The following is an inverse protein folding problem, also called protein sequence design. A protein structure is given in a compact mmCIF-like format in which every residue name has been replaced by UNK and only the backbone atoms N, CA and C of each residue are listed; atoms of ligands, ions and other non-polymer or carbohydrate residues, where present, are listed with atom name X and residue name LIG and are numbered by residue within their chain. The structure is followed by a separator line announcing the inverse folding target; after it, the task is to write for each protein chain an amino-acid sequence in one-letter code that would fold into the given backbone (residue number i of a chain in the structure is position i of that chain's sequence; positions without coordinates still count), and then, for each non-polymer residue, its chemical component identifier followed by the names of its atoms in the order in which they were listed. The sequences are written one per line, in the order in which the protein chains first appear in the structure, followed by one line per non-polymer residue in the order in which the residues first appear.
data_IF_275181469724
#
_entry.id   IF_275181469724
#
_cell.length_a   1.000
_cell.length_b   1.000
_cell.length_c   1.000
_cell.angle_alpha   90.00
_cell.angle_beta   90.00
_cell.angle_gamma   90.00
#
_symmetry.space_group_name_H-M   'P 1'
#
loop_
_entity.id
_entity.type
_entity.pdbx_description
1 polymer ?
#
# COMPACT_ATOMS: atom_id res chain seq x y z
N UNK A 1 24.36 14.23 -1.60
CA UNK A 1 23.29 12.52 -1.01
C UNK A 1 22.49 12.43 -1.77
N UNK A 2 22.11 11.28 -2.57
CA UNK A 2 21.11 10.82 -3.07
C UNK A 2 19.54 10.81 -2.23
N UNK A 3 19.11 10.98 -3.66
CA UNK A 3 17.86 11.64 -2.70
C UNK A 3 17.12 10.52 -2.16
N UNK A 4 15.84 10.43 -1.34
CA UNK A 4 15.81 9.33 -0.84
C UNK A 4 14.39 8.27 -1.43
N UNK A 5 14.51 7.23 -1.00
CA UNK A 5 13.33 6.39 -1.65
C UNK A 5 12.11 6.66 -0.79
N UNK A 6 11.20 5.96 -2.14
CA UNK A 6 9.70 6.15 -1.43
C UNK A 6 8.85 5.08 -2.25
N UNK A 7 8.07 4.77 -1.21
CA UNK A 7 7.37 2.90 -1.07
C UNK A 7 5.98 3.33 -1.93
N UNK A 8 5.65 3.08 -2.75
CA UNK A 8 4.03 2.48 -2.98
C UNK A 8 3.37 0.88 -2.66
N UNK A 9 2.24 1.38 -2.46
CA UNK A 9 1.43 -0.05 -1.94
C UNK A 9 0.22 -0.18 -2.67
N UNK A 10 0.27 -1.21 -3.40
CA UNK A 10 -0.99 -1.46 -3.73
C UNK A 10 -1.65 -2.75 -3.38
N UNK A 11 -2.61 -2.57 -2.82
CA UNK A 11 -3.23 -3.60 -1.58
C UNK A 11 -4.06 -4.76 -2.30
N UNK A 12 -4.57 -5.66 -2.11
CA UNK A 12 -5.04 -6.93 -2.45
C UNK A 12 -5.53 -8.00 -1.37
N UNK A 13 -6.60 -8.60 -1.28
CA UNK A 13 -7.11 -9.88 0.20
C UNK A 13 -5.75 -10.45 0.88
N UNK A 14 -5.27 -9.74 1.77
CA UNK A 14 -4.31 -10.34 2.55
C UNK A 14 -2.97 -10.26 2.05
N UNK A 15 -2.36 -9.45 0.72
CA UNK A 15 -1.48 -9.28 0.28
C UNK A 15 -1.06 -7.73 -0.40
N UNK A 16 0.01 -7.37 -0.48
CA UNK A 16 0.16 -6.14 -1.48
C UNK A 16 1.67 -6.08 -2.46
N UNK A 17 1.10 -5.34 -3.42
CA UNK A 17 2.41 -5.11 -4.42
C UNK A 17 2.95 -3.85 -3.54
N UNK A 18 4.56 -3.93 -3.17
CA UNK A 18 5.28 -3.33 -3.10
C UNK A 18 6.48 -2.52 -4.04
N UNK A 19 6.01 -1.62 -4.86
CA UNK A 19 7.45 -0.74 -5.33
C UNK A 19 7.78 0.18 -4.35
N UNK A 20 9.84 0.00 -4.44
CA UNK A 20 10.28 1.45 -4.39
C UNK A 20 10.77 2.14 -5.41
N UNK A 21 10.87 3.40 -5.38
CA UNK A 21 11.27 4.11 -6.47
C UNK A 21 12.17 5.20 -5.33
N UNK A 22 13.82 5.51 -5.89
CA UNK A 22 14.66 6.37 -6.29
C UNK A 22 14.80 7.57 -7.13
N UNK A 23 16.19 8.34 -6.51
CA UNK A 23 16.22 9.27 -8.05
C UNK A 23 15.49 10.42 -7.65
N UNK A 24 15.14 10.93 -8.69
CA UNK A 24 14.39 12.75 -8.77
C UNK A 24 12.76 12.18 -8.96
N UNK A 25 11.90 13.38 -8.75
CA UNK A 25 10.67 13.11 -9.38
C UNK A 25 10.82 13.61 -11.05
N UNK A 26 11.64 13.70 -11.49
CA UNK A 26 12.04 13.57 -13.30
C UNK A 26 12.69 12.71 -13.84
N UNK A 27 13.30 11.78 -12.83
CA UNK A 27 14.03 10.81 -13.34
C UNK A 27 13.86 9.61 -12.11
N UNK A 28 12.96 9.12 -11.94
CA UNK A 28 12.58 7.65 -10.47
C UNK A 28 13.58 6.85 -11.39
N UNK A 29 13.65 5.88 -10.50
CA UNK A 29 14.86 4.45 -10.68
C UNK A 29 14.07 3.69 -9.69
N UNK A 30 13.30 2.69 -10.37
CA UNK A 30 12.87 1.31 -10.33
C UNK A 30 13.82 0.55 -8.55
N UNK A 31 14.22 0.83 -7.66
CA UNK A 31 15.35 -0.17 -6.53
C UNK A 31 14.56 -0.99 -6.62
N UNK A 32 12.88 -1.49 -6.05
CA UNK A 32 12.69 -3.16 -6.10
C UNK A 32 11.04 -3.02 -6.12
N UNK A 33 10.74 -4.24 -6.02
CA UNK A 33 9.66 -4.38 -6.56
C UNK A 33 9.40 -5.88 -6.14
N UNK A 34 8.00 -5.84 -5.29
CA UNK A 34 7.88 -7.33 -4.39
C UNK A 34 6.80 -7.15 -4.22
N UNK A 35 6.08 -8.59 -4.28
CA UNK A 35 4.49 -9.37 -3.19
C UNK A 35 5.47 -9.46 -2.01
N UNK A 36 4.26 -8.57 -0.57
CA UNK A 36 4.22 -8.81 0.40
C UNK A 36 3.06 -9.27 1.07
N UNK A 37 3.40 -10.28 1.90
CA UNK A 37 2.29 -11.01 2.65
C UNK A 37 1.65 -10.24 3.98
N UNK A 38 0.76 -10.09 4.15
CA UNK A 38 0.22 -8.95 5.19
C UNK A 38 -0.80 -10.17 6.08
N UNK A 39 -1.47 -11.46 5.47
CA UNK A 39 -1.72 -12.77 5.98
C UNK A 39 -1.25 -14.05 5.30
N UNK A 40 -0.09 -14.66 6.38
CA UNK A 40 0.17 -15.99 5.78
C UNK A 40 -0.77 -16.92 6.34
N UNK A 41 -1.11 -17.79 4.97
CA UNK A 41 -2.07 -18.17 5.10
C UNK A 41 -1.59 -20.06 5.44
N UNK A 42 -0.59 -19.77 5.67
CA UNK A 42 0.10 -21.02 6.66
C UNK A 42 1.50 -20.70 6.96
N UNK A 43 1.94 -21.33 8.55
CA UNK A 43 1.31 -22.12 8.86
C UNK A 43 -0.17 -21.80 10.01
N UNK A 44 -0.41 -20.29 9.58
CA UNK A 44 -1.27 -19.94 10.67
C UNK A 44 -2.85 -19.85 9.70
N UNK A 45 -3.65 -20.28 10.15
CA UNK A 45 -5.54 -20.46 9.99
C UNK A 45 -6.01 -19.26 9.88
N UNK A 46 -5.31 -18.01 9.50
CA UNK A 46 -6.13 -16.80 9.40
C UNK A 46 -6.87 -16.48 7.88
N UNK A 47 -8.41 -16.43 7.84
CA UNK A 47 -8.78 -16.03 6.44
C UNK A 47 -8.14 -14.53 6.11
N UNK A 48 -7.60 -14.99 4.50
CA UNK A 48 -7.60 -13.30 3.98
C UNK A 48 -8.66 -12.33 3.49
N UNK A 49 -10.01 -13.20 3.88
CA UNK A 49 -11.21 -12.51 3.75
C UNK A 49 -11.59 -12.29 5.12
N UNK A 50 -11.72 -11.89 5.97
CA UNK A 50 -12.13 -12.07 7.18
C UNK A 50 -13.20 -11.32 7.61
N UNK A 51 -13.89 -10.79 6.79
CA UNK A 51 -15.27 -10.21 7.08
C UNK A 51 -16.44 -11.30 6.28
N UNK A 52 -15.65 -11.43 4.83
CA UNK A 52 -16.64 -13.03 4.36
C UNK A 52 -16.49 -13.75 5.33
N UNK A 53 -15.13 -14.63 5.83
CA UNK A 53 -15.54 -15.85 7.01
C UNK A 53 -16.45 -15.49 8.14
N UNK A 54 -16.11 -14.58 8.68
CA UNK A 54 -17.11 -13.91 9.12
C UNK A 54 -18.58 -13.57 9.32
N UNK A 55 -19.58 -13.69 7.97
CA UNK A 55 -20.91 -13.30 7.54
C UNK A 55 -21.47 -14.22 8.01
N UNK A 56 -21.16 -15.35 8.75
CA UNK A 56 -22.27 -16.62 9.38
C UNK A 56 -21.97 -16.65 10.52
N UNK A 57 -20.96 -15.98 11.70
CA UNK A 57 -20.53 -15.98 12.58
C UNK A 57 -21.83 -15.30 14.08
N UNK A 58 -21.56 -15.11 15.37
CA UNK A 58 -22.10 -14.52 15.98
C UNK A 58 -21.40 -13.25 15.99
N UNK A 59 -21.69 -12.42 16.33
CA UNK A 59 -21.17 -10.40 16.59
C UNK A 59 -19.91 -10.50 17.25
N UNK A 60 -19.64 -11.08 18.46
CA UNK A 60 -18.40 -11.24 19.28
C UNK A 60 -17.33 -12.16 18.26
N UNK A 61 -17.75 -13.47 17.82
CA UNK A 61 -17.01 -14.07 17.46
C UNK A 61 -16.55 -13.43 15.65
N UNK A 62 -17.35 -12.65 15.42
CA UNK A 62 -16.87 -12.05 14.07
C UNK A 62 -16.06 -10.92 14.49
N UNK A 63 -16.34 -10.21 15.53
CA UNK A 63 -15.54 -9.12 15.18
C UNK A 63 -13.91 -9.65 16.38
N UNK A 64 -13.79 -10.95 16.76
CA UNK A 64 -12.09 -11.13 17.53
C UNK A 64 -11.83 -12.13 16.12
N UNK A 65 -12.07 -12.37 15.52
CA UNK A 65 -12.26 -12.80 14.19
C UNK A 65 -11.18 -11.71 13.39
N UNK A 66 -12.22 -10.79 12.92
CA UNK A 66 -11.47 -9.84 12.06
C UNK A 66 -10.59 -8.94 12.97
N UNK A 67 -10.69 -9.19 14.17
CA UNK A 67 -9.63 -8.74 15.39
C UNK A 67 -8.04 -8.77 15.71
N UNK A 68 -8.01 -10.39 15.29
CA UNK A 68 -7.20 -11.25 15.24
C UNK A 68 -6.50 -11.05 13.82
N UNK A 69 -7.20 -10.65 12.41
CA UNK A 69 -6.53 -10.73 11.30
C UNK A 69 -6.22 -9.28 11.55
N UNK A 70 -6.68 -8.76 11.74
CA UNK A 70 -6.14 -6.99 11.89
C UNK A 70 -4.74 -7.32 12.95
N UNK A 71 -4.57 -7.56 13.69
CA UNK A 71 -3.37 -7.59 14.87
C UNK A 71 -2.55 -8.59 13.51
N UNK A 72 -2.79 -9.31 12.95
CA UNK A 72 -1.77 -10.37 12.50
C UNK A 72 -1.29 -9.54 10.82
N UNK A 73 -2.13 -8.89 10.55
CA UNK A 73 -2.14 -7.88 9.20
C UNK A 73 -1.03 -6.63 9.73
N UNK A 74 -1.42 -5.74 10.69
CA UNK A 74 -0.22 -4.98 10.98
C UNK A 74 1.16 -5.64 11.25
N UNK A 75 1.10 -6.60 12.05
CA UNK A 75 2.34 -6.75 12.38
C UNK A 75 3.41 -7.57 11.13
N UNK A 76 2.79 -8.04 10.50
CA UNK A 76 3.02 -8.26 9.16
C UNK A 76 3.59 -7.03 7.75
N UNK A 77 2.99 -6.46 7.80
CA UNK A 77 3.14 -5.16 7.44
C UNK A 77 4.70 -4.49 7.68
N UNK A 78 4.31 -4.48 8.87
CA UNK A 78 5.02 -3.97 9.76
C UNK A 78 6.51 -4.36 9.44
N UNK A 79 6.78 -5.51 9.60
CA UNK A 79 7.93 -6.56 9.24
C UNK A 79 8.23 -6.48 7.77
N UNK A 80 7.27 -6.30 6.90
CA UNK A 80 7.54 -6.71 5.46
C UNK A 80 8.22 -5.12 5.13
N UNK A 81 7.32 -3.97 5.61
CA UNK A 81 8.19 -2.34 5.42
C UNK A 81 9.17 -2.20 6.24
N UNK A 82 9.72 -2.63 6.92
CA UNK A 82 10.90 -2.16 7.83
C UNK A 82 12.00 -2.96 7.13
N UNK A 83 11.76 -4.31 6.85
CA UNK A 83 12.98 -5.37 5.96
C UNK A 83 13.23 -4.51 4.38
N UNK A 84 11.34 -3.80 3.76
CA UNK A 84 12.16 -2.98 2.72
C UNK A 84 13.40 -1.93 2.80
N UNK A 85 12.54 -1.27 4.38
CA UNK A 85 13.37 0.48 4.64
C UNK A 85 14.87 -0.30 4.86
N UNK A 86 15.25 -1.19 5.62
CA UNK A 86 16.80 -1.69 6.01
C UNK A 86 17.78 -2.18 4.77
N UNK A 87 16.97 -2.83 4.18
CA UNK A 87 17.77 -3.51 2.94
C UNK A 87 17.84 -2.24 1.78
N UNK A 88 16.88 -0.92 1.68
CA UNK A 88 17.19 0.01 0.87
C UNK A 88 18.05 1.02 1.35
N UNK A 89 17.80 1.19 2.73
CA UNK A 89 19.16 1.87 3.40
C UNK A 89 20.38 1.55 3.28
N UNK A 90 20.73 0.06 3.07
CA UNK A 90 21.80 -0.63 3.39
C UNK A 90 22.58 -0.39 2.03
N UNK A 91 21.73 -0.10 0.91
CA UNK A 91 22.19 -0.14 -0.67
C UNK A 91 22.56 1.36 -0.68
N UNK A 92 22.35 2.69 -0.14
CA UNK A 92 22.29 3.73 -0.04
C UNK A 92 21.18 4.51 -0.23
N UNK A 93 20.05 3.87 -0.18
CA UNK A 93 18.74 4.21 -0.35
C UNK A 93 17.88 4.52 0.46
N UNK A 94 18.06 5.65 1.88
CA UNK A 94 17.20 5.85 2.73
C UNK A 94 15.69 6.18 2.32
N UNK A 95 14.81 5.06 3.27
CA UNK A 95 13.15 5.46 2.75
C UNK A 95 12.65 6.71 3.34
N UNK A 96 11.87 7.73 2.93
CA UNK A 96 11.90 8.78 3.05
C UNK A 96 9.83 8.48 3.40
N UNK A 97 9.24 7.77 2.84
CA UNK A 97 7.95 7.86 2.87
C UNK A 97 7.01 6.82 1.96
N UNK A 98 5.79 6.65 2.29
CA UNK A 98 5.29 5.08 1.69
C UNK A 98 4.11 6.05 1.30
N UNK A 99 3.40 5.64 0.03
CA UNK A 99 1.77 5.83 -0.20
C UNK A 99 1.52 5.00 -0.21
N UNK A 100 -0.11 5.09 0.32
CA UNK A 100 -1.28 4.06 0.50
C UNK A 100 -2.34 4.08 0.04
N UNK A 101 -3.50 3.51 -0.63
CA UNK A 101 -4.60 4.02 -1.08
C UNK A 101 -5.44 4.78 0.03
N UNK A 102 -6.37 5.05 -0.25
CA UNK A 102 -7.81 5.40 0.79
C UNK A 102 -8.52 5.55 0.04
N UNK A 103 -10.17 5.52 0.41
CA UNK A 103 -10.91 5.02 -0.01
C UNK A 103 -11.90 6.45 -0.24
N UNK A 104 -12.61 6.69 -1.31
CA UNK A 104 -13.09 8.36 -1.28
C UNK A 104 -14.15 8.65 -0.52
N UNK A 105 -14.59 7.52 0.07
CA UNK A 105 -15.85 8.22 0.73
C UNK A 105 -14.95 8.58 2.59
N UNK A 106 -15.51 9.48 2.87
CA UNK A 106 -15.30 10.28 4.90
C UNK A 106 -16.44 9.40 5.15
N UNK A 107 -17.34 7.98 4.61
CA UNK A 107 -18.08 7.24 5.57
C UNK A 107 -17.27 6.30 5.89
N UNK A 108 -17.17 6.36 7.50
CA UNK A 108 -16.67 5.59 8.44
C UNK A 108 -17.97 4.06 8.07
N UNK A 109 -16.87 3.03 7.68
CA UNK A 109 -17.56 2.04 7.43
C UNK A 109 -18.63 1.67 8.41
N UNK A 110 -20.09 1.10 8.06
CA UNK A 110 -21.15 1.35 9.07
C UNK A 110 -20.47 0.17 9.96
N UNK A 111 -21.51 -0.12 11.12
CA UNK A 111 -21.40 -1.18 12.19
C UNK A 111 -21.15 -2.40 11.77
N UNK A 112 -20.43 -3.17 12.46
CA UNK A 112 -19.91 -4.96 11.88
C UNK A 112 -21.22 -5.06 11.49
N UNK A 113 -22.25 -5.63 12.08
CA UNK A 113 -23.57 -6.30 11.45
C UNK A 113 -23.75 -5.90 10.16
N UNK A 114 -23.85 -4.68 9.88
CA UNK A 114 -24.63 -4.07 8.34
C UNK A 114 -23.45 -4.18 7.65
N UNK A 115 -21.73 -4.43 7.87
CA UNK A 115 -21.00 -4.83 6.67
C UNK A 115 -21.26 -6.37 6.61
N UNK A 116 -21.26 -7.16 7.33
CA UNK A 116 -21.81 -9.03 7.42
C UNK A 116 -23.09 -8.93 6.58
N UNK A 117 -23.84 -8.06 6.20
CA UNK A 117 -25.38 -8.62 5.66
C UNK A 117 -24.59 -8.27 4.17
N UNK A 118 -23.61 -7.35 3.71
CA UNK A 118 -23.89 -6.71 2.54
C UNK A 118 -22.41 -6.86 1.39
N UNK A 119 -22.58 -7.83 0.58
CA UNK A 119 -21.31 -8.76 -0.31
C UNK A 119 -20.67 -7.23 -0.70
N UNK A 120 -20.47 -5.94 -0.99
CA UNK A 120 -20.03 -4.64 -1.08
C UNK A 120 -19.76 -4.26 -0.01
N UNK A 121 -19.97 -4.39 0.79
CA UNK A 121 -19.28 -3.73 2.16
C UNK A 121 -18.72 -4.51 3.25
N UNK A 122 -18.74 -5.94 2.57
CA UNK A 122 -17.68 -6.99 3.18
C UNK A 122 -16.34 -6.48 2.49
N UNK A 123 -16.60 -6.48 0.67
CA UNK A 123 -14.98 -6.46 -0.18
C UNK A 123 -14.54 -4.87 0.05
N UNK A 124 -15.63 -3.58 0.83
CA UNK A 124 -15.05 -2.41 0.71
C UNK A 124 -13.98 -2.85 2.31
N UNK A 125 -14.95 -3.09 3.53
CA UNK A 125 -14.26 -3.19 4.43
C UNK A 125 -12.66 -4.25 4.96
N UNK A 126 -12.85 -5.11 3.74
CA UNK A 126 -11.52 -5.82 3.69
C UNK A 126 -9.77 -5.23 2.75
N UNK A 127 -11.11 -4.45 2.01
CA UNK A 127 -9.53 -3.58 1.61
C UNK A 127 -9.30 -2.42 2.81
N UNK A 128 -10.26 -1.93 3.02
CA UNK A 128 -9.92 -0.83 4.51
C UNK A 128 -9.21 -1.33 5.14
N UNK A 129 -9.49 -2.60 5.61
CA UNK A 129 -8.66 -2.89 6.92
C UNK A 129 -7.17 -3.32 6.43
N UNK A 130 -6.90 -3.45 5.25
CA UNK A 130 -5.21 -3.80 4.54
C UNK A 130 -4.52 -2.43 4.60
N UNK A 131 -4.91 -1.55 3.70
CA UNK A 131 -4.89 -0.10 3.97
C UNK A 131 -4.55 0.55 5.29
N UNK A 132 -5.33 0.48 6.02
CA UNK A 132 -5.03 0.51 7.49
C UNK A 132 -4.22 0.21 7.85
N UNK A 133 -4.10 -0.99 7.73
CA UNK A 133 -2.33 -1.71 8.44
C UNK A 133 -1.32 -1.52 7.96
N UNK A 134 -1.10 -1.55 6.32
CA UNK A 134 0.04 -0.46 5.77
C UNK A 134 0.21 0.75 6.46
N UNK A 135 -0.66 1.76 6.05
CA UNK A 135 -0.83 3.00 6.60
C UNK A 135 -0.01 3.43 8.07
N UNK A 136 -1.08 2.48 9.18
CA UNK A 136 -0.43 2.42 10.26
C UNK A 136 1.33 1.73 10.39
N UNK A 137 1.14 1.05 9.90
CA UNK A 137 2.65 0.26 9.69
C UNK A 137 3.70 1.28 9.38
N UNK A 138 3.30 1.69 8.06
CA UNK A 138 4.78 3.21 8.00
C UNK A 138 4.60 3.67 8.52
N UNK A 139 3.26 4.72 9.43
CA UNK A 139 3.57 5.43 10.04
C UNK A 139 4.63 5.11 11.45
N UNK A 140 4.67 4.27 11.82
CA UNK A 140 5.00 3.93 12.87
C UNK A 140 6.11 3.29 12.95
N UNK A 141 6.74 3.23 11.62
CA UNK A 141 8.38 3.03 11.06
C UNK A 141 9.07 4.66 10.60
N UNK A 142 8.36 5.40 11.24
CA UNK A 142 8.59 7.15 11.23
C UNK A 142 8.55 7.21 9.38
N UNK A 143 8.11 6.73 8.24
CA UNK A 143 7.74 7.23 7.08
C UNK A 143 6.44 7.97 7.08
N UNK A 144 6.75 9.03 6.03
CA UNK A 144 5.73 9.97 5.88
C UNK A 144 4.76 9.51 5.16
N UNK A 145 3.15 8.91 5.66
CA UNK A 145 2.42 8.17 5.06
C UNK A 145 1.92 9.54 3.65
N UNK A 146 1.61 8.91 2.52
CA UNK A 146 1.15 9.93 1.18
C UNK A 146 -0.24 8.90 1.33
N UNK A 147 -1.53 10.02 1.34
CA UNK A 147 -3.05 8.99 0.70
C UNK A 147 -3.28 9.25 0.07
N UNK A 148 -3.90 8.53 -1.27
CA UNK A 148 -4.13 8.41 -2.08
C UNK A 148 -5.37 8.04 -2.95
N UNK A 149 -6.46 8.44 -3.85
CA UNK A 149 -7.46 7.77 -3.98
C UNK A 149 -7.09 7.08 -5.50
N UNK A 150 -7.60 6.07 -5.57
CA UNK A 150 -7.15 5.04 -6.98
C UNK A 150 -8.03 5.92 -8.29
N UNK A 151 -8.70 5.95 -7.88
CA UNK A 151 -9.24 7.03 -8.97
C UNK A 151 -8.24 8.79 -9.29
N UNK A 152 -8.19 8.35 -10.47
CA UNK A 152 -7.62 9.89 -10.62
C UNK A 152 -5.65 10.10 -10.28
N UNK A 153 -5.51 8.63 -9.85
CA UNK A 153 -4.04 8.88 -9.20
C UNK A 153 -3.11 8.60 -10.17
N UNK A 154 -2.45 8.55 -11.47
CA UNK A 154 -1.65 9.04 -12.65
C UNK A 154 -2.00 10.61 -12.91
N UNK A 155 -2.94 11.09 -12.78
CA UNK A 155 -3.22 12.31 -13.12
C UNK A 155 -2.45 13.37 -11.88
N UNK A 156 -2.79 12.79 -11.13
CA UNK A 156 -2.53 13.43 -9.36
C UNK A 156 -1.05 13.07 -9.36
N UNK A 157 -0.53 12.27 -9.16
CA UNK A 157 0.99 12.14 -9.13
C UNK A 157 2.03 12.77 -10.23
N UNK A 158 1.24 12.83 -11.63
CA UNK A 158 1.47 13.66 -12.69
C UNK A 158 1.89 14.90 -12.49
N UNK A 159 0.79 15.57 -12.10
CA UNK A 159 0.83 17.26 -11.35
C UNK A 159 1.73 17.42 -9.94
N UNK A 160 1.81 16.39 -9.27
CA UNK A 160 2.59 16.54 -8.00
C UNK A 160 4.44 16.45 -8.43
N UNK A 161 4.69 16.07 -9.71
CA UNK A 161 6.19 15.49 -9.34
C UNK A 161 6.06 16.57 -11.72
N UNK A 162 5.37 17.62 -11.51
CA UNK A 162 5.62 18.19 -12.56
C UNK A 162 5.53 17.52 -14.12
N UNK A 163 4.88 16.71 -14.50
CA UNK A 163 5.04 16.33 -16.15
C UNK A 163 3.69 15.79 -16.24
N UNK A 164 3.66 15.26 -17.07
CA UNK A 164 2.57 15.40 -17.79
C UNK A 164 1.71 13.84 -17.61
N UNK A 165 0.43 13.43 -17.78
CA UNK A 165 -0.12 11.69 -17.52
C UNK A 165 0.55 10.59 -18.49
N UNK A 166 0.31 11.50 -19.70
CA UNK A 166 1.36 10.70 -20.68
C UNK A 166 2.72 10.04 -20.68
N UNK A 167 3.55 11.25 -20.27
CA UNK A 167 5.00 10.70 -19.36
C UNK A 167 5.36 9.96 -18.75
N UNK A 168 4.22 10.24 -17.67
CA UNK A 168 4.37 9.44 -16.69
C UNK A 168 4.07 7.65 -17.19
N UNK A 169 2.53 7.66 -17.91
CA UNK A 169 2.59 6.70 -18.32
C UNK A 169 3.73 5.66 -18.94
N UNK A 170 4.56 6.67 -20.27
CA UNK A 170 5.73 6.00 -21.04
C UNK A 170 6.30 5.99 -20.33
N UNK A 171 7.23 6.74 -19.18
CA UNK A 171 8.25 6.00 -18.20
C UNK A 171 7.52 5.20 -17.25
N UNK A 172 6.18 4.66 -16.92
CA UNK A 172 6.12 3.12 -16.37
C UNK A 172 6.36 2.10 -17.26
N UNK A 173 5.56 2.25 -18.54
CA UNK A 173 6.39 1.18 -19.23
C UNK A 173 7.67 1.16 -19.82
N UNK A 174 8.41 2.33 -19.99
CA UNK A 174 9.84 1.68 -19.38
C UNK A 174 10.80 1.48 -18.75
N UNK A 175 10.49 1.56 -17.37
CA UNK A 175 10.57 0.79 -16.34
C UNK A 175 10.36 -0.91 -16.52
N UNK A 176 8.95 -0.86 -16.75
CA UNK A 176 8.51 -2.19 -16.82
C UNK A 176 8.97 -3.22 -17.82
N UNK A 177 9.88 -2.91 -19.11
CA UNK A 177 10.33 -3.55 -19.60
C UNK A 177 11.94 -4.09 -19.17
N UNK A 178 12.62 -2.91 -18.63
CA UNK A 178 13.75 -2.77 -17.95
C UNK A 178 13.67 -4.23 -16.58
N UNK A 179 12.56 -3.98 -15.96
CA UNK A 179 12.76 -5.12 -14.75
C UNK A 179 11.79 -6.52 -15.29
N UNK A 180 10.82 -6.43 -16.32
CA UNK A 180 10.59 -7.75 -16.92
C UNK A 180 9.29 -8.21 -15.69
N UNK A 181 8.68 -9.26 -16.41
CA UNK A 181 7.48 -9.60 -15.81
C UNK A 181 8.09 -9.66 -14.00
N UNK A 182 7.24 -10.18 -13.17
CA UNK A 182 5.36 -9.57 -13.45
C UNK A 182 5.49 -7.77 -13.06
N UNK A 183 4.76 -7.19 -14.28
CA UNK A 183 4.35 -6.00 -14.63
C UNK A 183 3.11 -5.39 -14.86
N UNK A 184 2.59 -5.79 -13.66
CA UNK A 184 0.74 -5.89 -14.25
C UNK A 184 -0.05 -4.36 -13.88
N UNK A 185 -1.10 -4.52 -13.27
CA UNK A 185 -2.18 -3.20 -13.18
C UNK A 185 -1.51 -2.87 -11.66
N UNK A 186 -1.33 -3.84 -11.20
CA UNK A 186 -1.16 -3.59 -9.35
C UNK A 186 0.43 -3.12 -9.27
N UNK A 187 1.27 -3.50 -9.95
CA UNK A 187 2.28 -2.62 -10.13
C UNK A 187 3.14 -1.50 -10.53
N UNK A 188 1.91 -1.50 -11.77
CA UNK A 188 1.99 0.24 -12.13
C UNK A 188 1.46 0.94 -11.44
N UNK A 189 0.41 0.35 -10.43
CA UNK A 189 -0.63 1.64 -9.15
C UNK A 189 0.60 1.61 -8.30
N UNK A 190 1.24 0.69 -7.46
CA UNK A 190 1.86 0.64 -6.51
C UNK A 190 3.38 1.97 -7.07
N UNK A 191 3.90 1.83 -8.43
CA UNK A 191 4.79 2.25 -8.77
C UNK A 191 4.35 4.00 -9.22
N UNK A 192 2.94 4.11 -9.56
CA UNK A 192 2.24 5.38 -9.36
C UNK A 192 2.72 5.78 -8.00
N UNK A 193 1.92 5.38 -6.86
CA UNK A 193 1.53 5.59 -5.93
C UNK A 193 3.44 6.33 -5.22
N UNK A 194 4.16 5.15 -5.40
CA UNK A 194 5.38 5.76 -5.16
C UNK A 194 5.95 6.87 -5.54
N UNK A 195 5.38 7.40 -6.83
CA UNK A 195 6.03 8.17 -7.02
C UNK A 195 5.49 9.86 -7.11
N UNK A 196 3.78 9.65 -6.98
CA UNK A 196 3.55 10.53 -6.13
C UNK A 196 4.12 10.86 -4.67
N UNK A 197 4.69 9.96 -3.86
CA UNK A 197 4.98 9.87 -2.54
C UNK A 197 6.46 10.46 -2.80
N UNK A 198 7.05 10.84 -4.01
CA UNK A 198 8.87 11.93 -4.26
C UNK A 198 8.13 13.07 -4.15
N UNK A 199 6.73 13.64 -4.69
CA UNK A 199 6.73 14.54 -4.13
C UNK A 199 6.35 15.42 -2.95
N UNK A 200 5.77 14.51 -1.51
CA UNK A 200 5.79 15.00 -0.49
C UNK A 200 7.09 15.64 -0.21
N UNK A 201 6.60 16.79 0.39
CA UNK A 201 7.67 17.19 1.05
C UNK A 201 8.49 16.73 2.33
N UNK A 202 9.53 16.60 2.35
CA UNK A 202 10.91 15.11 3.54
C UNK A 202 10.89 16.11 4.54
N UNK A 203 9.64 16.29 5.11
CA UNK A 203 9.21 16.51 6.65
C UNK A 203 8.85 17.73 6.74
N UNK A 204 7.42 17.73 7.75
CA UNK A 204 7.93 18.79 8.78
C UNK A 204 8.28 17.22 9.99
N UNK A 205 8.95 17.28 10.43
CA UNK A 205 9.36 16.28 11.41
C UNK A 205 8.36 17.41 12.60
N UNK A 206 7.72 17.51 13.22
CA UNK A 206 7.38 17.43 14.97
C UNK A 206 8.13 16.85 16.36
#
# INVERSE_FOLDING_TARGET
MAAPATLGLAEHSGWAVLVALGGTPLQPVLLTRRRIELVHTRPARLPVQPFHASASLPADEAADLVGRVRRAARRNARRELARARDELAARGHPVAGAAVAIHERDDRLPPLDRVLRSHPLLHAAEGELYRDCLAHAASGLGLAVTRYLPGGLTGRAAAAVGTTPEALQAHLRLLGRAVGPPWQKDQRVAATAAWLAMAAPAGLRA
#
